data_IF_481328204667
#
_entry.id   IF_481328204667
#
_cell.length_a   1.000
_cell.length_b   1.000
_cell.length_c   1.000
_cell.angle_alpha   90.00
_cell.angle_beta   90.00
_cell.angle_gamma   90.00
#
_symmetry.space_group_name_H-M   'P 1'
#
loop_
_entity.id
_entity.type
_entity.pdbx_description
1 polymer ?
#
# COMPACT_ATOMS: atom_id res chain seq x y z
N UNK A 1 -15.30 29.56 -17.29
CA UNK A 1 -15.64 30.27 -18.58
C UNK A 1 -14.55 30.51 -19.05
N UNK A 2 -15.31 30.75 -20.12
CA UNK A 2 -14.17 31.73 -21.13
C UNK A 2 -14.10 33.25 -21.71
N UNK A 3 -14.75 34.15 -20.23
CA UNK A 3 -14.80 34.74 -20.12
C UNK A 3 -14.64 35.49 -19.05
N UNK A 4 -13.72 34.61 -17.76
CA UNK A 4 -13.54 35.22 -16.89
C UNK A 4 -11.90 35.89 -16.72
N UNK A 5 -12.40 37.32 -15.87
CA UNK A 5 -11.43 38.20 -15.92
C UNK A 5 -10.46 37.82 -14.35
N UNK A 6 -9.39 38.00 -14.37
CA UNK A 6 -8.65 37.88 -12.85
C UNK A 6 -9.17 39.59 -11.83
N UNK A 7 -9.49 40.08 -12.75
CA UNK A 7 -9.03 41.33 -12.46
C UNK A 7 -10.37 41.79 -12.07
N UNK A 8 -11.87 41.60 -11.84
CA UNK A 8 -13.15 41.62 -11.72
C UNK A 8 -13.44 40.44 -10.08
N UNK A 9 -13.48 41.42 -8.73
CA UNK A 9 -14.21 40.45 -7.86
C UNK A 9 -15.95 40.06 -7.41
N UNK A 10 -16.13 39.66 -8.46
CA UNK A 10 -17.92 39.63 -8.40
C UNK A 10 -18.05 38.03 -8.74
N UNK A 11 -19.17 37.97 -7.69
CA UNK A 11 -19.75 36.96 -7.58
C UNK A 11 -19.56 35.75 -8.97
N UNK A 12 -20.22 36.65 -10.01
CA UNK A 12 -20.60 36.44 -11.31
C UNK A 12 -19.16 36.13 -12.47
N UNK A 13 -18.12 36.70 -12.01
CA UNK A 13 -17.15 36.58 -12.68
C UNK A 13 -15.81 35.70 -11.94
N UNK A 14 -16.42 34.55 -11.27
CA UNK A 14 -15.62 33.41 -11.06
C UNK A 14 -15.03 32.47 -11.88
N UNK A 15 -14.40 31.67 -12.22
CA UNK A 15 -13.17 30.86 -12.72
C UNK A 15 -14.49 29.73 -13.36
N UNK A 16 -15.42 29.03 -12.10
CA UNK A 16 -16.53 28.00 -12.98
C UNK A 16 -17.71 29.27 -12.19
N UNK A 17 -18.69 28.95 -12.93
CA UNK A 17 -20.62 29.68 -13.16
C UNK A 17 -21.36 28.37 -12.07
N UNK A 18 -21.87 29.01 -11.39
CA UNK A 18 -23.18 28.03 -11.17
C UNK A 18 -24.59 28.92 -11.27
N UNK A 19 -25.44 28.23 -12.23
CA UNK A 19 -26.99 29.18 -12.60
C UNK A 19 -27.84 28.27 -12.40
N UNK A 20 -28.76 28.64 -11.60
CA UNK A 20 -30.04 27.82 -11.21
C UNK A 20 -30.95 28.27 -12.67
N UNK A 21 -31.62 27.83 -12.97
CA UNK A 21 -32.61 27.83 -14.39
C UNK A 21 -34.04 27.55 -13.87
N UNK A 22 -35.18 28.52 -14.18
CA UNK A 22 -36.40 27.35 -13.81
C UNK A 22 -36.29 27.09 -15.70
N UNK A 23 -36.86 25.60 -15.57
CA UNK A 23 -36.86 25.01 -16.86
C UNK A 23 -38.46 25.09 -17.49
N UNK A 24 -39.25 26.09 -16.60
CA UNK A 24 -41.36 26.17 -16.98
C UNK A 24 -40.91 27.33 -17.51
N UNK A 25 -40.04 28.48 -16.62
CA UNK A 25 -40.48 30.21 -17.41
C UNK A 25 -39.30 30.07 -18.03
N UNK A 26 -37.94 29.21 -18.47
CA UNK A 26 -37.20 29.44 -19.36
C UNK A 26 -36.31 30.91 -19.08
N UNK A 27 -36.18 31.41 -17.80
CA UNK A 27 -35.40 32.18 -17.22
C UNK A 27 -34.37 31.68 -15.88
N UNK A 28 -33.47 32.88 -16.13
CA UNK A 28 -32.17 32.59 -14.89
C UNK A 28 -32.52 33.17 -13.61
N UNK A 29 -32.91 31.92 -12.50
CA UNK A 29 -33.24 32.29 -11.05
C UNK A 29 -31.90 33.15 -10.27
N UNK A 30 -31.37 32.43 -10.51
CA UNK A 30 -29.77 33.18 -10.02
C UNK A 30 -28.77 32.55 -10.69
N UNK A 31 -27.47 33.39 -10.69
CA UNK A 31 -26.04 33.53 -11.45
C UNK A 31 -25.36 34.02 -10.05
N UNK A 32 -24.38 32.77 -9.81
CA UNK A 32 -23.12 33.09 -8.84
C UNK A 32 -22.23 32.14 -9.68
N UNK A 33 -20.98 32.10 -8.90
CA UNK A 33 -19.63 31.38 -9.30
C UNK A 33 -18.51 30.52 -8.42
N UNK A 34 -17.41 29.89 -8.21
CA UNK A 34 -17.00 29.35 -7.57
C UNK A 34 -15.42 29.53 -8.29
N UNK A 35 -14.62 29.87 -7.04
CA UNK A 35 -12.93 29.86 -7.52
C UNK A 35 -12.54 28.29 -8.13
N UNK A 36 -13.04 27.27 -7.30
CA UNK A 36 -12.76 26.00 -7.70
C UNK A 36 -14.00 25.08 -8.20
N UNK A 37 -13.83 24.08 -8.70
CA UNK A 37 -15.18 23.42 -9.21
C UNK A 37 -15.62 22.60 -7.96
N UNK A 38 -16.89 23.25 -7.82
CA UNK A 38 -17.74 22.49 -6.46
C UNK A 38 -17.74 20.98 -6.47
N UNK A 39 -17.61 20.19 -7.19
CA UNK A 39 -18.04 19.06 -7.06
C UNK A 39 -16.85 18.19 -6.80
N UNK A 40 -16.93 17.11 -6.13
CA UNK A 40 -15.84 16.05 -6.23
C UNK A 40 -16.59 14.22 -6.77
N UNK A 41 -16.34 14.05 -7.92
CA UNK A 41 -17.20 13.29 -8.45
C UNK A 41 -16.18 12.33 -8.58
N UNK A 42 -16.22 11.32 -7.65
CA UNK A 42 -15.96 9.34 -7.62
C UNK A 42 -16.21 8.43 -9.14
N UNK A 43 -15.40 8.01 -9.43
CA UNK A 43 -15.14 7.18 -10.76
C UNK A 43 -14.61 5.76 -10.29
N UNK A 44 -15.35 4.64 -10.33
CA UNK A 44 -14.80 2.67 -10.03
C UNK A 44 -14.06 2.72 -11.15
N UNK A 45 -14.67 2.18 -12.71
CA UNK A 45 -13.76 2.44 -13.89
C UNK A 45 -14.20 3.58 -14.72
N UNK A 46 -13.23 4.40 -15.63
CA UNK A 46 -13.33 4.82 -16.62
C UNK A 46 -13.45 4.40 -17.68
N UNK A 47 -14.42 4.48 -18.64
CA UNK A 47 -14.21 4.11 -19.97
C UNK A 47 -13.66 5.11 -21.05
N UNK A 48 -13.14 5.23 -21.89
CA UNK A 48 -13.48 6.11 -23.01
C UNK A 48 -14.09 6.41 -23.66
N UNK A 49 -14.53 7.84 -23.92
CA UNK A 49 -15.70 7.77 -24.53
C UNK A 49 -16.80 7.50 -23.76
N UNK A 50 -17.18 7.32 -22.95
CA UNK A 50 -17.98 7.53 -21.93
C UNK A 50 -18.53 8.54 -20.89
N UNK A 51 -18.93 8.99 -20.66
CA UNK A 51 -19.23 10.22 -19.88
C UNK A 51 -20.26 9.43 -18.06
N UNK A 52 -19.97 8.40 -17.94
CA UNK A 52 -20.56 7.63 -16.63
C UNK A 52 -18.86 6.41 -16.64
N UNK A 53 -19.36 6.56 -15.17
CA UNK A 53 -18.52 5.14 -14.73
C UNK A 53 -19.11 3.84 -14.78
N UNK A 54 -18.26 2.61 -15.16
CA UNK A 54 -18.96 1.81 -14.29
C UNK A 54 -19.22 1.35 -13.01
N UNK A 55 -19.64 0.24 -12.60
CA UNK A 55 -19.55 -0.25 -11.06
C UNK A 55 -19.64 -1.64 -11.38
N UNK A 56 -18.64 -2.55 -9.89
CA UNK A 56 -18.41 -3.66 -9.76
C UNK A 56 -20.27 -4.58 -9.92
N UNK A 57 -21.13 -3.93 -9.39
CA UNK A 57 -22.38 -3.89 -9.35
C UNK A 57 -22.95 -4.44 -10.86
N UNK A 58 -22.79 -3.31 -11.85
CA UNK A 58 -23.39 -3.73 -13.01
C UNK A 58 -22.84 -5.42 -13.49
N UNK A 59 -21.12 -5.30 -13.29
CA UNK A 59 -20.23 -6.43 -13.90
C UNK A 59 -20.68 -8.07 -13.40
N UNK A 60 -21.11 -7.66 -11.97
CA UNK A 60 -22.01 -9.00 -11.05
C UNK A 60 -23.35 -8.78 -11.17
N UNK A 61 -24.20 -8.78 -12.25
CA UNK A 61 -25.24 -8.52 -12.21
C UNK A 61 -25.55 -9.87 -12.46
N UNK A 62 -25.08 -10.50 -13.61
CA UNK A 62 -25.57 -11.97 -14.24
C UNK A 62 -25.48 -12.88 -12.88
N UNK A 63 -24.50 -12.70 -11.90
CA UNK A 63 -24.18 -13.73 -11.21
C UNK A 63 -25.11 -13.43 -10.22
N UNK A 64 -25.69 -12.28 -9.48
CA UNK A 64 -26.61 -11.62 -8.44
C UNK A 64 -28.02 -12.56 -8.60
N UNK A 65 -28.47 -12.01 -10.08
CA UNK A 65 -29.53 -12.64 -10.55
C UNK A 65 -29.63 -14.02 -10.82
N UNK A 66 -28.15 -14.52 -10.64
CA UNK A 66 -28.44 -16.20 -11.03
C UNK A 66 -28.57 -16.74 -9.35
N UNK A 67 -27.59 -16.29 -8.31
CA UNK A 67 -27.75 -16.75 -7.19
C UNK A 67 -28.94 -16.33 -6.54
N UNK A 68 -29.96 -15.33 -6.91
CA UNK A 68 -31.02 -15.05 -6.43
C UNK A 68 -31.92 -16.05 -6.83
N UNK A 69 -32.23 -16.29 -7.90
CA UNK A 69 -32.91 -17.50 -8.45
C UNK A 69 -32.51 -18.91 -8.08
N UNK A 70 -31.43 -19.23 -7.65
CA UNK A 70 -30.95 -20.89 -7.23
C UNK A 70 -31.60 -20.67 -5.82
N UNK A 71 -31.40 -19.69 -5.00
CA UNK A 71 -31.73 -18.97 -3.47
C UNK A 71 -33.60 -19.48 -3.59
N UNK A 72 -34.33 -18.64 -4.32
CA UNK A 72 -35.57 -18.86 -5.05
C UNK A 72 -36.22 -20.37 -4.80
N UNK A 73 -35.66 -21.57 -6.04
CA UNK A 73 -35.62 -22.61 -6.40
C UNK A 73 -35.14 -23.62 -5.22
N UNK A 74 -34.24 -23.26 -4.42
CA UNK A 74 -33.73 -24.18 -3.20
C UNK A 74 -35.14 -23.69 -2.05
N UNK A 75 -35.40 -22.30 -2.12
CA UNK A 75 -36.56 -22.55 -0.55
C UNK A 75 -37.58 -23.20 -1.49
N UNK A 76 -38.14 -23.08 -2.36
CA UNK A 76 -39.36 -23.97 -3.10
C UNK A 76 -38.83 -25.27 -2.94
N UNK A 77 -37.90 -25.75 -3.59
CA UNK A 77 -37.51 -27.17 -3.23
C UNK A 77 -37.75 -27.77 -1.75
N UNK A 78 -36.96 -26.98 -0.44
CA UNK A 78 -37.02 -27.31 0.98
C UNK A 78 -38.84 -27.48 1.44
N UNK A 79 -39.62 -26.47 0.81
CA UNK A 79 -40.68 -26.25 0.95
C UNK A 79 -41.38 -27.66 0.36
N UNK A 80 -41.47 -28.03 -0.70
CA UNK A 80 -41.76 -29.17 -1.29
C UNK A 80 -41.26 -30.78 -0.70
N UNK A 81 -40.32 -30.50 -0.21
CA UNK A 81 -39.29 -31.45 0.63
C UNK A 81 -39.89 -31.60 2.28
N UNK A 82 -40.39 -30.62 2.39
CA UNK A 82 -40.68 -30.40 3.75
C UNK A 82 -42.53 -30.83 3.79
N UNK A 83 -43.08 -30.79 2.77
CA UNK A 83 -44.34 -30.69 2.38
C UNK A 83 -44.70 -31.19 0.81
N UNK A 84 -44.48 -32.38 0.73
CA UNK A 84 -44.96 -33.11 -0.56
C UNK A 84 -46.20 -33.25 -1.03
N UNK A 85 -46.14 -33.03 -2.45
CA UNK A 85 -47.45 -33.05 -2.93
C UNK A 85 -48.11 -34.59 -3.31
N UNK A 86 -49.20 -34.85 -2.82
CA UNK A 86 -49.53 -36.19 -2.91
C UNK A 86 -50.79 -36.64 -3.66
N UNK A 87 -50.70 -37.73 -4.63
CA UNK A 87 -51.42 -38.49 -5.59
C UNK A 87 -52.67 -38.92 -4.61
N UNK A 88 -53.98 -38.68 -4.68
CA UNK A 88 -55.23 -38.67 -4.43
C UNK A 88 -56.25 -39.71 -5.77
N UNK A 89 -57.14 -40.34 -5.48
CA UNK A 89 -58.02 -40.52 -6.22
C UNK A 89 -59.68 -40.27 -6.16
N UNK A 90 -60.15 -40.04 -7.70
CA UNK A 90 -61.12 -39.38 -7.66
C UNK A 90 -62.48 -38.91 -6.65
N UNK A 91 -62.72 -40.41 -5.78
CA UNK A 91 -63.87 -40.54 -4.74
C UNK A 91 -63.41 -39.55 -3.45
N UNK A 92 -62.33 -38.96 -3.18
CA UNK A 92 -61.10 -38.27 -1.83
C UNK A 92 -62.50 -36.89 -2.42
N UNK A 93 -62.90 -36.82 -1.84
CA UNK A 93 -63.32 -35.17 -1.52
C UNK A 93 -63.39 -34.50 -0.04
N UNK A 94 -62.58 -33.59 0.09
CA UNK A 94 -62.19 -33.25 1.26
C UNK A 94 -60.78 -33.96 1.91
N UNK A 95 -59.66 -33.08 0.93
CA UNK A 95 -58.84 -33.47 1.04
C UNK A 95 -57.83 -31.98 1.43
N UNK A 96 -57.12 -31.90 2.87
CA UNK A 96 -56.50 -30.62 3.34
C UNK A 96 -55.10 -31.50 2.69
N UNK A 97 -54.52 -30.53 1.99
CA UNK A 97 -53.05 -30.36 1.57
C UNK A 97 -52.25 -29.35 2.25
N UNK A 98 -52.81 -28.85 2.76
CA UNK A 98 -52.32 -27.21 4.13
C UNK A 98 -51.00 -28.28 4.75
N UNK A 99 -50.16 -27.27 5.04
CA UNK A 99 -48.87 -27.80 6.06
C UNK A 99 -48.88 -28.74 7.03
N UNK A 100 -49.03 -29.93 7.42
CA UNK A 100 -49.26 -30.59 9.15
C UNK A 100 -51.29 -30.97 8.62
N UNK A 101 -51.67 -30.81 7.46
CA UNK A 101 -53.13 -31.50 6.83
C UNK A 101 -52.52 -33.20 7.08
N UNK A 102 -54.15 -33.65 8.22
CA UNK A 102 -54.09 -35.29 7.95
C UNK A 102 -54.80 -35.59 7.15
N UNK A 103 -54.90 -36.84 6.51
CA UNK A 103 -56.10 -37.05 5.66
C UNK A 103 -56.18 -38.55 5.83
N UNK A 104 -57.10 -38.75 6.29
CA UNK A 104 -57.99 -40.45 6.92
C UNK A 104 -58.75 -41.13 5.71
N UNK A 105 -57.97 -42.43 5.40
CA UNK A 105 -58.66 -43.63 4.36
C UNK A 105 -59.55 -44.16 4.98
N UNK A 106 -60.32 -44.95 4.03
CA UNK A 106 -61.69 -46.04 4.54
C UNK A 106 -60.95 -47.04 3.29
N UNK A 107 -60.37 -47.68 2.77
CA UNK A 107 -60.17 -49.22 2.44
C UNK A 107 -59.10 -49.90 2.64
N UNK A 108 -59.19 -51.28 2.46
CA UNK A 108 -58.24 -52.18 2.95
C UNK A 108 -56.75 -52.46 2.15
N UNK A 109 -55.94 -51.95 0.54
CA UNK A 109 -54.85 -51.33 0.53
C UNK A 109 -54.59 -50.35 -0.25
N UNK A 110 -55.04 -49.02 0.78
CA UNK A 110 -54.59 -47.62 0.10
C UNK A 110 -53.91 -47.19 0.60
N UNK A 111 -52.52 -47.19 -0.15
CA UNK A 111 -51.23 -46.85 0.56
C UNK A 111 -51.05 -45.61 -0.14
N UNK A 112 -50.88 -44.43 0.47
CA UNK A 112 -50.89 -42.79 0.02
C UNK A 112 -48.87 -42.65 0.24
N UNK A 113 -48.61 -42.77 -1.27
CA UNK A 113 -47.44 -42.62 -1.29
C UNK A 113 -47.11 -41.14 -1.88
N UNK A 114 -45.90 -40.68 -1.30
CA UNK A 114 -45.32 -39.39 -1.73
C UNK A 114 -44.84 -39.45 -2.93
N UNK A 115 -45.18 -38.21 -3.68
CA UNK A 115 -44.57 -38.33 -5.43
C UNK A 115 -42.75 -38.00 -4.68
N UNK A 116 -42.29 -38.52 -5.04
CA UNK A 116 -40.84 -38.35 -5.08
C UNK A 116 -40.23 -37.97 -5.87
N UNK A 117 -40.56 -36.94 -5.76
CA UNK A 117 -39.84 -34.96 -7.23
C UNK A 117 -38.51 -35.18 -6.69
N UNK A 118 -37.36 -36.06 -7.52
CA UNK A 118 -35.88 -35.90 -7.84
C UNK A 118 -35.41 -35.51 -6.16
N UNK A 119 -34.39 -37.01 -6.17
CA UNK A 119 -33.61 -36.99 -4.64
C UNK A 119 -32.29 -36.00 -4.74
N UNK A 120 -31.92 -35.32 -6.11
CA UNK A 120 -30.66 -34.74 -6.45
C UNK A 120 -31.13 -33.58 -5.75
N UNK A 121 -30.88 -32.84 -4.64
CA UNK A 121 -30.57 -31.72 -3.93
C UNK A 121 -29.14 -31.47 -3.47
N UNK A 122 -27.91 -32.05 -3.87
CA UNK A 122 -26.76 -31.77 -3.29
C UNK A 122 -26.30 -30.57 -4.68
N UNK A 123 -26.63 -30.95 -5.70
CA UNK A 123 -26.22 -29.51 -6.78
C UNK A 123 -26.55 -28.59 -6.38
N UNK A 124 -27.76 -27.90 -6.28
CA UNK A 124 -27.96 -26.85 -5.47
C UNK A 124 -27.25 -25.64 -4.27
N UNK A 125 -26.86 -27.33 -3.34
CA UNK A 125 -26.11 -26.22 -2.20
C UNK A 125 -24.37 -26.01 -2.67
N UNK A 126 -23.81 -26.68 -3.58
CA UNK A 126 -22.71 -26.63 -4.30
C UNK A 126 -22.69 -25.01 -5.31
N UNK A 127 -23.84 -25.13 -6.11
CA UNK A 127 -23.73 -24.08 -6.72
C UNK A 127 -23.91 -22.84 -6.37
N UNK A 128 -25.16 -22.89 -5.49
CA UNK A 128 -25.38 -21.71 -4.50
C UNK A 128 -23.93 -21.34 -3.52
N UNK A 129 -23.37 -22.01 -2.82
CA UNK A 129 -21.87 -21.36 -2.41
C UNK A 129 -21.15 -20.72 -3.43
N UNK A 130 -21.08 -21.52 -4.90
CA UNK A 130 -20.13 -21.16 -6.24
C UNK A 130 -20.52 -19.44 -6.69
N UNK A 131 -21.90 -19.56 -6.41
CA UNK A 131 -22.21 -18.10 -7.02
C UNK A 131 -22.24 -17.29 -5.52
N UNK A 132 -21.92 -17.58 -4.79
CA UNK A 132 -21.97 -16.51 -3.27
C UNK A 132 -20.51 -16.08 -3.47
N UNK A 133 -19.72 -17.45 -3.63
CA UNK A 133 -18.12 -16.72 -3.77
C UNK A 133 -18.03 -16.18 -4.66
N UNK A 134 -18.57 -16.09 -5.89
CA UNK A 134 -17.81 -15.19 -7.38
C UNK A 134 -18.59 -13.41 -6.93
N UNK A 135 -20.04 -13.31 -6.15
CA UNK A 135 -20.77 -12.30 -5.88
C UNK A 135 -19.45 -11.50 -4.42
N UNK A 136 -18.61 -12.62 -3.94
CA UNK A 136 -17.59 -11.96 -3.10
C UNK A 136 -16.57 -11.60 -3.61
N UNK A 137 -15.85 -12.48 -4.95
CA UNK A 137 -15.18 -11.92 -5.42
C UNK A 137 -14.95 -11.02 -6.05
N UNK A 138 -16.19 -10.29 -6.86
CA UNK A 138 -16.74 -9.03 -7.77
C UNK A 138 -16.53 -7.58 -6.32
N UNK A 139 -17.03 -7.86 -5.30
CA UNK A 139 -16.68 -7.03 -4.11
C UNK A 139 -15.40 -7.11 -3.27
N UNK A 140 -14.79 -7.68 -3.96
CA UNK A 140 -13.27 -7.67 -3.15
C UNK A 140 -13.33 -7.95 -1.57
N UNK A 141 -14.44 -9.08 -1.60
CA UNK A 141 -14.77 -8.96 0.13
C UNK A 141 -13.48 -9.43 0.77
N UNK A 142 -13.16 -10.61 0.26
CA UNK A 142 -12.31 -11.40 1.29
C UNK A 142 -10.67 -10.43 1.08
N UNK A 143 -10.28 -9.59 0.26
CA UNK A 143 -9.43 -8.69 0.06
C UNK A 143 -9.25 -7.13 1.56
N UNK A 144 -10.42 -7.29 1.50
CA UNK A 144 -10.83 -5.98 2.66
C UNK A 144 -10.81 -6.86 4.04
N UNK A 145 -11.52 -7.93 4.07
CA UNK A 145 -11.37 -8.81 5.54
C UNK A 145 -10.08 -9.25 5.66
N UNK A 146 -9.31 -9.33 4.60
CA UNK A 146 -7.68 -9.72 5.25
C UNK A 146 -7.16 -8.38 5.40
N UNK A 147 -7.65 -7.35 5.10
CA UNK A 147 -7.06 -6.30 5.54
C UNK A 147 -7.12 -5.61 7.00
N UNK A 148 -8.32 -6.10 7.13
CA UNK A 148 -9.03 -5.56 8.66
C UNK A 148 -8.38 -6.66 9.84
N UNK A 149 -8.51 -7.99 8.98
CA UNK A 149 -7.78 -8.76 10.23
C UNK A 149 -6.30 -8.73 10.20
N UNK A 150 -5.85 -8.35 11.23
CA UNK A 150 -4.39 -8.26 11.71
C UNK A 150 -3.93 -9.38 12.63
N UNK A 151 -4.62 -10.45 11.98
CA UNK A 151 -4.43 -11.89 13.04
C UNK A 151 -5.41 -13.37 13.18
N UNK A 152 -6.30 -13.44 12.01
CA UNK A 152 -6.95 -14.58 11.89
C UNK A 152 -6.68 -15.38 10.78
N UNK A 153 -6.34 -16.42 11.01
CA UNK A 153 -5.95 -18.17 10.64
C UNK A 153 -5.71 -18.00 9.28
N UNK A 154 -5.06 -17.04 8.50
CA UNK A 154 -4.55 -17.41 7.05
C UNK A 154 -3.26 -17.51 7.19
N UNK A 155 -2.19 -18.22 6.51
CA UNK A 155 -0.74 -18.63 6.45
C UNK A 155 -0.18 -17.03 6.01
N UNK A 156 0.86 -16.19 6.53
CA UNK A 156 1.65 -14.82 6.21
C UNK A 156 1.94 -14.80 4.83
N UNK A 157 2.13 -15.83 4.00
CA UNK A 157 2.70 -16.15 2.31
C UNK A 157 1.18 -15.85 1.79
N UNK A 158 -0.19 -16.73 2.18
CA UNK A 158 -0.89 -16.59 1.26
C UNK A 158 -1.91 -15.20 1.94
N UNK A 159 -1.64 -13.94 2.37
CA UNK A 159 -2.09 -13.16 2.75
C UNK A 159 -0.99 -12.34 2.05
N UNK A 160 -0.01 -12.69 1.91
CA UNK A 160 1.07 -12.21 1.12
C UNK A 160 0.55 -11.82 -0.89
N UNK A 161 0.55 -13.51 -0.89
CA UNK A 161 -0.27 -13.95 -2.39
C UNK A 161 -1.42 -12.84 -2.72
N UNK A 162 -2.88 -13.58 -1.71
CA UNK A 162 -3.98 -12.53 -1.92
C UNK A 162 -3.63 -11.33 -2.04
N UNK A 163 -2.80 -10.69 -1.10
CA UNK A 163 -3.01 -9.31 -1.07
C UNK A 163 -2.15 -8.39 -2.48
N UNK A 164 -1.18 -9.44 -3.04
CA UNK A 164 -0.12 -8.89 -4.34
C UNK A 164 -1.56 -8.80 -5.35
N UNK A 165 -1.65 -10.24 -5.68
CA UNK A 165 -3.00 -10.69 -6.82
C UNK A 165 -4.39 -9.11 -6.79
N UNK A 166 -4.44 -9.28 -6.10
CA UNK A 166 -5.86 -8.24 -5.61
C UNK A 166 -5.74 -6.86 -5.38
N UNK A 167 -4.77 -6.87 -5.04
CA UNK A 167 -4.03 -5.27 -4.99
C UNK A 167 -3.55 -4.79 -6.75
N UNK A 168 -2.96 -5.88 -7.25
CA UNK A 168 -2.78 -5.04 -8.25
C UNK A 168 -4.25 -4.59 -9.46
N UNK A 169 -5.75 -5.73 -8.67
CA UNK A 169 -6.36 -5.64 -9.53
C UNK A 169 -7.42 -4.21 -8.97
N UNK A 170 -6.77 -3.79 -7.76
CA UNK A 170 -7.50 -2.66 -7.14
C UNK A 170 -6.43 -1.47 -7.11
N UNK A 171 -5.75 -1.49 -7.93
CA UNK A 171 -4.83 -0.81 -8.01
C UNK A 171 -5.26 0.53 -8.91
N UNK A 172 -6.19 0.93 -10.55
CA UNK A 172 -6.66 1.60 -10.52
C UNK A 172 -7.96 2.17 -9.88
N UNK A 173 -8.43 1.62 -8.98
CA UNK A 173 -9.81 2.34 -7.99
C UNK A 173 -9.37 3.27 -6.99
N UNK A 174 -7.91 2.56 -6.69
CA UNK A 174 -7.08 3.67 -5.78
C UNK A 174 -7.07 4.26 -6.04
N UNK A 175 -6.31 4.76 -7.72
CA UNK A 175 -5.79 6.02 -7.63
C UNK A 175 -6.68 6.64 -8.08
N UNK A 176 -8.12 5.87 -8.49
CA UNK A 176 -9.13 7.21 -9.03
C UNK A 176 -9.75 7.63 -7.61
N UNK A 177 -9.70 6.73 -6.33
CA UNK A 177 -10.10 6.98 -4.76
C UNK A 177 -9.19 8.43 -4.72
N UNK A 178 -7.96 8.17 -4.73
CA UNK A 178 -7.06 9.00 -4.43
C UNK A 178 -7.37 10.28 -4.72
N UNK A 179 -7.49 10.49 -6.11
CA UNK A 179 -7.99 11.39 -7.00
C UNK A 179 -9.02 12.46 -6.34
N UNK A 180 -10.63 11.52 -6.14
CA UNK A 180 -11.71 12.46 -5.66
C UNK A 180 -11.56 12.80 -4.41
N UNK A 181 -10.44 12.01 -3.39
CA UNK A 181 -10.27 12.49 -2.07
C UNK A 181 -9.31 13.47 -2.05
N UNK A 182 -8.39 13.84 -3.20
CA UNK A 182 -7.87 14.69 -3.24
C UNK A 182 -8.22 16.17 -3.91
N UNK A 183 -9.44 15.91 -4.35
CA UNK A 183 -10.33 17.34 -5.10
C UNK A 183 -10.71 17.61 -3.73
N UNK A 184 -11.59 16.48 -2.81
CA UNK A 184 -12.24 17.11 -1.96
C UNK A 184 -11.48 17.95 -0.70
N UNK A 185 -10.23 17.11 -0.44
CA UNK A 185 -9.28 17.67 0.73
C UNK A 185 -9.09 19.40 -0.09
N UNK A 186 -7.95 19.19 -1.38
CA UNK A 186 -7.86 20.84 -1.15
C UNK A 186 -8.76 21.61 -2.07
N UNK A 187 -10.57 21.24 -2.13
CA UNK A 187 -11.52 22.28 -1.90
C UNK A 187 -11.53 22.74 -0.81
N UNK A 188 -11.36 21.68 0.45
CA UNK A 188 -11.92 22.01 1.61
C UNK A 188 -11.07 22.98 2.74
N UNK A 189 -9.72 22.50 1.94
CA UNK A 189 -8.10 23.38 2.68
C UNK A 189 -8.57 24.95 2.03
N UNK A 190 -9.01 24.87 1.11
CA UNK A 190 -8.72 26.19 0.04
C UNK A 190 -10.11 27.23 0.61
N UNK A 191 -11.01 26.33 1.02
CA UNK A 191 -12.65 27.45 1.72
C UNK A 191 -11.93 27.55 3.19
N UNK A 192 -11.28 27.11 3.69
CA UNK A 192 -11.13 27.28 5.25
C UNK A 192 -9.89 28.34 5.52
N UNK A 193 -8.79 28.23 4.38
CA UNK A 193 -8.01 29.55 4.06
C UNK A 193 -8.49 30.67 3.44
N UNK A 194 -9.67 30.80 2.62
CA UNK A 194 -10.41 31.58 2.56
C UNK A 194 -11.16 32.30 3.74
N UNK A 195 -11.68 31.62 4.77
CA UNK A 195 -12.49 32.05 5.67
C UNK A 195 -11.62 32.35 6.43
N UNK A 196 -10.12 32.15 6.66
CA UNK A 196 -9.18 32.76 7.86
C UNK A 196 -9.80 32.00 9.02
N UNK A 197 -9.69 30.60 8.80
CA UNK A 197 -10.02 29.41 9.64
C UNK A 197 -8.43 28.31 10.07
N UNK A 198 -7.52 28.61 9.53
CA UNK A 198 -6.42 27.95 9.14
C UNK A 198 -5.54 29.04 9.90
N UNK A 199 -4.19 28.12 10.89
CA UNK A 199 -3.37 29.70 11.41
C UNK A 199 -2.57 29.98 9.75
N UNK A 200 -1.82 31.29 10.28
CA UNK A 200 -1.43 31.56 9.11
C UNK A 200 -0.14 31.15 8.71
N UNK A 201 0.15 31.45 6.99
CA UNK A 201 0.83 30.59 6.59
C UNK A 201 2.17 31.09 6.60
N UNK A 202 3.05 30.24 7.19
CA UNK A 202 4.52 30.23 7.53
C UNK A 202 5.37 31.70 6.43
N UNK A 203 6.17 32.48 6.55
CA UNK A 203 6.59 33.53 5.76
C UNK A 203 7.45 32.54 4.64
N UNK A 204 8.05 31.71 5.35
CA UNK A 204 8.35 30.51 4.53
C UNK A 204 8.17 29.88 2.94
N UNK A 205 7.09 29.97 3.50
CA UNK A 205 5.98 29.09 2.25
C UNK A 205 5.06 30.54 1.26
N UNK A 206 5.16 31.63 1.38
CA UNK A 206 4.25 32.72 0.95
C UNK A 206 5.07 33.33 -0.28
N UNK A 207 6.30 33.04 -0.07
CA UNK A 207 7.63 33.67 -1.03
C UNK A 207 7.46 32.47 -2.51
N UNK A 208 7.10 31.36 -1.98
CA UNK A 208 7.48 29.72 -2.63
C UNK A 208 6.22 29.37 -3.80
N UNK A 209 5.54 30.31 -3.56
CA UNK A 209 4.15 30.04 -3.98
C UNK A 209 4.14 28.59 -3.78
N UNK A 210 3.99 27.73 -2.78
CA UNK A 210 3.76 26.51 -2.38
C UNK A 210 2.62 25.71 -2.90
N UNK A 211 2.73 24.46 -3.43
CA UNK A 211 1.60 23.73 -3.87
C UNK A 211 1.53 22.56 -2.44
N UNK A 212 -0.09 22.38 -2.33
CA UNK A 212 -0.49 21.44 -1.40
C UNK A 212 -0.26 20.22 -1.85
N UNK A 213 0.54 19.46 -1.66
CA UNK A 213 1.01 17.66 -1.66
C UNK A 213 0.73 16.91 -0.74
N UNK A 214 -0.53 16.21 -1.41
CA UNK A 214 -1.37 15.13 -0.13
C UNK A 214 -1.31 13.89 -0.63
N UNK A 215 -0.44 13.13 0.50
CA UNK A 215 -0.10 11.76 0.38
C UNK A 215 -1.29 11.16 1.92
N UNK A 216 -1.29 10.02 0.88
CA UNK A 216 -2.46 9.24 2.02
C UNK A 216 -1.65 8.32 2.20
N UNK A 217 -1.73 8.24 3.79
CA UNK A 217 -1.31 7.29 4.94
C UNK A 217 -1.54 6.16 5.59
N UNK A 218 -3.25 5.85 4.41
CA UNK A 218 -3.85 4.84 5.16
C UNK A 218 -3.30 3.08 4.74
N UNK A 219 -3.78 2.57 5.30
CA UNK A 219 -3.65 1.00 5.69
C UNK A 219 -3.51 0.58 4.46
N UNK A 220 -4.78 0.73 3.30
CA UNK A 220 -4.53 0.44 1.92
C UNK A 220 -3.53 1.42 0.92
N UNK A 221 -3.19 2.54 1.36
CA UNK A 221 -2.28 2.89 0.34
C UNK A 221 -1.07 2.43 0.92
N UNK A 222 -0.20 2.52 2.76
CA UNK A 222 0.52 1.72 2.56
C UNK A 222 0.95 -0.12 2.31
N UNK A 223 -0.08 -0.45 2.13
CA UNK A 223 -0.04 -1.89 1.53
C UNK A 223 0.12 -1.99 -0.03
N UNK A 224 -0.17 -1.01 -1.00
CA UNK A 224 -0.34 -0.66 -2.17
C UNK A 224 1.29 -0.34 -2.55
N UNK A 225 1.78 0.72 -1.50
CA UNK A 225 3.16 1.40 -1.59
C UNK A 225 4.37 -0.44 -1.20
N UNK A 226 3.95 -0.57 -0.18
CA UNK A 226 4.76 -1.96 0.30
C UNK A 226 4.66 -2.77 -0.58
N UNK A 227 3.34 -3.38 -1.26
CA UNK A 227 3.96 -4.58 -2.91
C UNK A 227 4.84 -3.96 -3.67
N UNK A 228 4.34 -2.66 -4.35
CA UNK A 228 4.94 -1.88 -5.66
C UNK A 228 6.43 -1.70 -5.18
N UNK A 229 6.50 -0.79 -4.03
CA UNK A 229 7.97 -0.53 -3.78
C UNK A 229 8.51 -1.28 -3.46
N UNK A 230 7.86 -2.34 -1.93
CA UNK A 230 9.11 -3.17 -1.30
C UNK A 230 9.59 -4.76 -2.64
N UNK A 231 8.20 -4.77 -3.03
CA UNK A 231 8.49 -6.35 -3.62
C UNK A 231 9.76 -6.33 -4.81
N UNK A 232 9.39 -5.69 -5.62
CA UNK A 232 10.27 -5.29 -6.54
C UNK A 232 11.72 -4.83 -6.23
N UNK A 233 11.72 -4.12 -5.17
CA UNK A 233 12.96 -3.09 -5.03
C UNK A 233 14.05 -4.80 -4.21
N UNK A 234 13.30 -5.32 -3.13
CA UNK A 234 13.69 -6.73 -2.26
C UNK A 234 14.46 -7.29 -3.60
N UNK A 235 13.46 -8.04 -4.27
CA UNK A 235 14.08 -9.26 -5.51
C UNK A 235 14.79 -8.42 -6.44
N UNK A 236 15.03 -6.63 -6.74
CA UNK A 236 16.22 -5.99 -7.15
C UNK A 236 17.28 -6.66 -7.15
N UNK A 237 17.56 -6.06 -4.98
CA UNK A 237 18.15 -6.29 -4.57
C UNK A 237 19.00 -7.85 -4.34
N UNK A 238 18.10 -8.14 -4.35
CA UNK A 238 18.40 -9.76 -4.28
C UNK A 238 18.95 -10.31 -5.43
N UNK A 239 19.01 -9.54 -6.25
CA UNK A 239 19.53 -10.63 -8.27
C UNK A 239 20.26 -9.65 -8.11
N UNK A 240 20.86 -8.26 -7.76
CA UNK A 240 21.50 -6.84 -8.00
C UNK A 240 23.11 -7.54 -7.09
N UNK A 241 22.70 -8.60 -5.94
CA UNK A 241 23.96 -8.38 -4.78
C UNK A 241 25.02 -9.41 -5.69
N UNK A 242 24.61 -10.20 -5.84
CA UNK A 242 25.50 -11.53 -6.73
C UNK A 242 26.40 -10.38 -7.80
N UNK A 243 25.90 -9.59 -8.27
CA UNK A 243 26.46 -9.26 -9.54
C UNK A 243 27.29 -8.07 -8.78
N UNK A 244 27.13 -7.49 -7.57
CA UNK A 244 28.32 -6.58 -7.13
C UNK A 244 29.48 -7.02 -6.57
N UNK A 245 29.01 -8.43 -6.18
CA UNK A 245 30.23 -9.94 -5.70
C UNK A 245 31.38 -9.92 -6.80
N UNK A 246 30.58 -10.10 -7.95
CA UNK A 246 31.22 -10.22 -9.21
C UNK A 246 32.12 -9.24 -10.02
N UNK A 247 31.04 -7.97 -10.02
CA UNK A 247 31.89 -7.11 -10.55
C UNK A 247 31.49 -5.84 -9.47
N UNK A 248 32.49 -5.47 -8.58
CA UNK A 248 32.41 -4.15 -7.75
C UNK A 248 31.88 -2.57 -8.00
N UNK A 249 32.44 -2.45 -9.29
CA UNK A 249 32.13 -1.04 -10.04
C UNK A 249 30.55 -1.29 -10.10
N UNK A 250 29.70 -2.01 -10.53
CA UNK A 250 27.84 -2.08 -10.54
C UNK A 250 27.59 -1.47 -9.64
N UNK A 251 28.07 -1.33 -8.25
CA UNK A 251 27.52 -0.77 -7.26
C UNK A 251 27.91 0.81 -7.49
N UNK A 252 28.66 1.14 -8.36
CA UNK A 252 28.22 2.80 -8.86
C UNK A 252 26.80 3.11 -9.20
N UNK A 253 26.04 2.17 -9.61
CA UNK A 253 24.67 2.41 -10.15
C UNK A 253 23.71 2.73 -8.93
N UNK A 254 23.97 2.52 -7.57
CA UNK A 254 22.80 2.32 -6.93
C UNK A 254 23.24 3.15 -5.79
N UNK A 255 22.46 4.43 -5.66
CA UNK A 255 21.98 5.31 -3.99
C UNK A 255 21.54 4.55 -2.98
N UNK A 256 22.95 4.34 -2.06
CA UNK A 256 22.18 3.39 -0.75
C UNK A 256 21.45 4.31 0.19
N UNK A 257 21.72 5.70 0.15
CA UNK A 257 20.91 6.34 0.96
C UNK A 257 19.20 6.72 0.23
N UNK A 258 18.97 6.95 -1.03
CA UNK A 258 17.25 6.84 -1.48
C UNK A 258 17.15 5.09 -1.19
N UNK A 259 17.75 4.52 -1.67
CA UNK A 259 17.29 3.29 -1.31
C UNK A 259 17.08 3.00 0.10
N UNK A 260 17.59 3.38 0.81
CA UNK A 260 17.49 3.11 2.53
C UNK A 260 16.07 3.80 2.77
N UNK A 261 16.24 4.95 2.50
CA UNK A 261 15.30 5.87 2.94
C UNK A 261 13.74 5.28 1.91
N UNK A 262 13.62 5.34 0.96
CA UNK A 262 12.55 4.84 0.06
C UNK A 262 12.00 3.20 0.72
N UNK A 263 13.33 2.41 1.12
CA UNK A 263 12.72 0.97 2.17
C UNK A 263 12.15 1.28 3.17
N UNK A 264 12.47 2.32 3.81
CA UNK A 264 12.26 2.66 5.31
C UNK A 264 10.66 3.25 5.49
N UNK A 265 10.37 4.29 4.07
CA UNK A 265 9.41 4.81 4.10
C UNK A 265 8.19 3.59 3.61
N UNK A 266 8.18 2.95 2.81
CA UNK A 266 7.72 1.97 2.49
C UNK A 266 7.37 0.90 3.54
N UNK A 267 8.44 0.62 4.06
CA UNK A 267 7.82 -0.15 5.46
C UNK A 267 7.02 0.49 6.62
N UNK A 268 6.79 1.61 6.36
CA UNK A 268 5.82 2.62 7.16
C UNK A 268 6.59 3.43 8.37
N UNK A 269 7.66 3.54 8.37
CA UNK A 269 8.53 4.11 9.24
C UNK A 269 8.20 5.46 9.30
N UNK A 270 7.51 6.09 10.46
CA UNK A 270 7.25 7.56 10.29
C UNK A 270 8.60 8.60 10.14
N UNK A 271 7.81 9.53 9.11
CA UNK A 271 8.99 10.62 9.21
C UNK A 271 9.59 10.94 10.27
N UNK A 272 9.26 11.18 11.32
CA UNK A 272 9.74 11.90 12.62
C UNK A 272 11.16 10.91 13.05
N UNK A 273 11.13 9.56 12.56
CA UNK A 273 11.96 8.49 13.13
C UNK A 273 13.22 8.42 11.65
N UNK A 274 13.31 9.08 10.73
CA UNK A 274 13.82 9.20 9.49
C UNK A 274 14.61 10.67 9.40
N UNK A 275 16.21 10.18 9.50
CA UNK A 275 17.05 11.68 9.81
C UNK A 275 17.04 12.34 8.46
N UNK A 276 17.20 13.54 8.37
CA UNK A 276 17.31 14.56 7.18
C UNK A 276 18.63 14.23 6.63
N UNK A 277 19.15 14.79 5.22
CA UNK A 277 20.27 14.48 4.73
C UNK A 277 21.29 14.86 5.22
N UNK A 278 20.93 16.63 5.89
CA UNK A 278 22.18 17.23 6.41
C UNK A 278 22.62 16.65 7.60
N UNK A 279 21.98 16.40 8.57
CA UNK A 279 21.67 15.08 9.99
C UNK A 279 23.20 14.28 9.47
N UNK A 280 22.71 13.07 8.37
CA UNK A 280 23.43 11.45 8.10
C UNK A 280 24.92 12.40 7.67
N UNK A 281 24.76 13.26 6.76
CA UNK A 281 25.91 14.07 6.05
C UNK A 281 27.14 14.32 7.22
N UNK A 282 26.53 15.43 8.34
CA UNK A 282 27.29 15.60 9.17
C UNK A 282 27.69 13.75 10.47
N UNK A 283 26.60 13.49 10.28
CA UNK A 283 27.15 11.91 11.27
C UNK A 283 28.67 11.58 10.51
N UNK A 284 28.52 11.55 8.71
CA UNK A 284 29.51 10.77 8.20
C UNK A 284 30.64 11.51 8.73
N UNK A 285 30.60 12.79 8.50
CA UNK A 285 31.57 13.47 8.27
C UNK A 285 32.38 13.44 9.73
N UNK A 286 31.70 13.21 10.60
CA UNK A 286 32.24 13.27 12.16
C UNK A 286 33.06 11.99 12.14
N UNK A 287 32.15 11.24 11.81
CA UNK A 287 32.50 9.75 11.93
C UNK A 287 33.86 9.56 10.96
N UNK A 288 34.24 10.36 10.06
CA UNK A 288 35.53 10.11 8.89
C UNK A 288 36.37 10.69 9.73
N UNK A 289 36.28 12.11 10.35
CA UNK A 289 37.06 12.86 11.29
C UNK A 289 37.23 12.08 12.59
N UNK A 290 37.01 11.32 12.82
CA UNK A 290 37.23 10.35 14.21
C UNK A 290 38.05 9.34 13.61
N UNK A 291 37.58 8.34 12.49
CA UNK A 291 38.51 7.10 11.81
C UNK A 291 39.83 7.62 11.63
N UNK A 292 40.04 9.20 10.72
CA UNK A 292 41.29 9.30 10.47
C UNK A 292 42.38 9.69 11.66
N UNK A 293 41.38 10.78 12.92
CA UNK A 293 42.44 10.54 14.47
C UNK A 293 42.65 9.18 15.00
N UNK A 294 41.70 8.64 15.09
CA UNK A 294 42.01 7.23 15.63
C UNK A 294 42.93 6.25 14.60
N UNK A 295 43.23 6.47 13.27
CA UNK A 295 44.41 6.50 12.75
C UNK A 295 45.46 6.61 12.57
N UNK A 296 45.16 8.19 12.64
CA UNK A 296 46.83 8.72 13.15
C UNK A 296 47.64 8.42 14.62
N UNK A 297 46.45 8.47 15.44
CA UNK A 297 46.70 7.67 17.13
C UNK A 297 47.60 6.02 16.54
N UNK A 298 46.83 5.09 16.03
CA UNK A 298 47.59 4.03 15.16
C UNK A 298 48.47 4.18 15.10
N UNK A 299 49.07 4.85 14.21
CA UNK A 299 50.22 4.73 13.29
C UNK A 299 51.20 5.71 13.68
N UNK A 300 50.71 6.93 15.11
CA UNK A 300 52.04 7.17 16.28
C UNK A 300 52.45 6.06 17.42
N UNK A 301 51.28 5.24 17.86
CA UNK A 301 51.13 4.32 18.72
C UNK A 301 52.64 2.99 17.93
N UNK A 302 52.35 2.50 16.62
CA UNK A 302 52.93 1.59 16.24
C UNK A 302 54.69 2.08 15.47
N UNK A 303 54.55 3.61 15.25
CA UNK A 303 56.05 4.31 14.97
C UNK A 303 56.42 4.32 16.55
N UNK A 304 56.02 4.53 17.67
CA UNK A 304 56.80 4.71 18.85
C UNK A 304 56.77 3.38 19.23
N UNK A 305 56.08 2.39 18.98
CA UNK A 305 56.07 0.52 19.57
C UNK A 305 57.82 0.57 18.43
N UNK A 306 57.93 0.68 17.40
CA UNK A 306 58.92 0.17 16.47
C UNK A 306 60.39 0.95 16.77
N UNK A 307 60.19 2.16 17.67
CA UNK A 307 61.40 3.25 18.04
C UNK A 307 61.86 2.18 19.55
N UNK A 308 60.63 2.02 20.12
CA UNK A 308 60.87 1.00 21.66
C UNK A 308 61.96 0.01 21.50
N UNK A 309 61.39 -1.16 19.95
CA UNK A 309 61.99 -1.92 19.99
C UNK A 309 63.22 -1.99 19.62
N UNK A 310 63.42 -0.75 18.51
CA UNK A 310 64.96 -0.15 18.09
C UNK A 310 65.84 0.03 18.99
N UNK A 311 64.66 0.72 20.07
CA UNK A 311 65.99 1.58 21.13
C UNK A 311 66.15 0.75 22.06
N UNK A 312 65.83 -0.65 22.58
CA UNK A 312 65.77 -2.32 22.91
C UNK A 312 66.84 -2.60 22.50
N UNK A 313 67.09 -2.91 20.61
CA UNK A 313 68.34 -3.39 20.34
C UNK A 313 69.45 -2.92 20.21
N UNK A 314 69.25 -1.07 20.57
CA UNK A 314 70.80 -0.71 20.37
C UNK A 314 71.22 -0.28 22.04
N UNK A 315 70.49 -0.75 23.13
CA UNK A 315 70.79 -0.82 24.95
C UNK A 315 71.28 -2.05 24.69
N UNK A 316 70.75 -3.13 23.96
CA UNK A 316 71.22 -4.43 24.34
C UNK A 316 72.32 -4.51 23.78
N UNK A 317 72.96 -3.60 22.91
CA UNK A 317 74.43 -3.57 22.06
C UNK A 317 75.17 -2.47 22.95
N UNK A 318 74.89 -2.00 23.38
CA UNK A 318 75.78 -1.04 24.62
C UNK A 318 76.44 -1.59 25.70
N UNK A 319 76.21 -2.91 25.94
CA UNK A 319 77.05 -3.27 27.22
C UNK A 319 78.10 -4.22 27.17
N UNK A 320 78.32 -4.56 25.70
CA UNK A 320 80.21 -5.24 25.69
C UNK A 320 80.33 -5.01 24.10
N UNK A 321 81.82 -3.84 24.38
CA UNK A 321 82.80 -3.98 23.29
C UNK A 321 82.31 -2.69 22.04
N UNK A 322 82.61 -1.39 22.20
CA UNK A 322 82.42 -0.47 21.16
C UNK A 322 83.49 -0.56 20.55
N UNK A 323 83.42 -0.44 18.87
CA UNK A 323 84.62 -0.36 17.97
C UNK A 323 85.04 0.93 18.78
N UNK A 324 84.39 1.90 19.08
CA UNK A 324 85.09 3.01 18.72
C UNK A 324 86.29 3.26 19.83
N UNK A 325 86.65 2.30 20.49
CA UNK A 325 87.76 2.46 21.40
C UNK A 325 89.24 1.94 20.18
N UNK A 326 88.79 0.88 19.85
CA UNK A 326 89.66 0.69 19.04
C UNK A 326 90.49 1.51 18.13
N UNK A 327 89.58 2.18 17.38
CA UNK A 327 89.75 3.40 16.06
C UNK A 327 90.70 4.77 17.22
N UNK A 328 90.34 4.55 18.43
CA UNK A 328 90.72 5.82 19.69
C UNK A 328 92.50 5.08 19.46
N UNK A 329 92.73 4.26 19.85
CA UNK A 329 94.19 3.47 20.18
C UNK A 329 94.92 3.39 18.78
N UNK A 330 94.37 2.77 17.48
CA UNK A 330 94.92 3.10 16.26
C UNK A 330 95.10 4.92 15.54
N UNK A 331 95.15 5.90 16.20
CA UNK A 331 95.19 6.81 16.00
C UNK A 331 96.01 7.44 16.98
N UNK A 332 96.58 6.90 18.02
CA UNK A 332 97.22 7.22 19.28
C UNK A 332 98.32 6.49 19.11
N UNK A 333 98.85 5.88 18.17
CA UNK A 333 100.01 4.86 18.13
C UNK A 333 100.13 5.33 17.00
N UNK A 334 99.68 6.35 15.90
CA UNK A 334 100.70 6.60 14.59
C UNK A 334 101.42 7.69 14.29
N UNK A 335 101.97 8.48 15.74
CA UNK A 335 102.52 9.65 15.59
C UNK A 335 103.70 9.34 16.48
N UNK A 336 104.69 8.37 16.41
CA UNK A 336 106.06 8.18 16.90
C UNK A 336 106.59 7.14 15.79
N UNK A 337 107.03 7.75 14.63
CA UNK A 337 107.86 6.84 13.72
C UNK A 337 108.05 7.54 12.56
N UNK A 338 109.21 8.29 12.09
CA UNK A 338 110.46 8.33 11.00
C UNK A 338 109.56 10.50 10.24
#
# INVERSE_FOLDING_TARGET
RTDYNPNFKNSKNMPWACVYLDLGEHHILMESGYNEFPFAVFEWERYPGFAYSSSPAQDAMPDIKALNIIKKSSLQIAQTSAEPPMMASEEMHDIDLSPRGITYLPTKDSRLEPVRTGENYPITLQELANYEQAVKDWFYVDYFLALQEKQGNMTATEVMELQGEKAATLSTFIVSLNEFLSKVIQRSFNLLMRAGLLPEVPLSLMDKKAVIKIDFTGPLAQNQKKYHQMGGTVQALSAVGPIIQMFPNAGDFLDGDELMKSTMEGMGMPQNVIREDDDVKKIREERIKAQQEAAAQQQQMAMAQTLMQNADKLGQTAQQGSPMDELNQRLAGGMNGI
#
